data_IF_008322644383
#
_entry.id   IF_008322644383
#
_cell.length_a   1.000
_cell.length_b   1.000
_cell.length_c   1.000
_cell.angle_alpha   90.00
_cell.angle_beta   90.00
_cell.angle_gamma   90.00
#
_symmetry.space_group_name_H-M   'P 1'
#
loop_
_entity.id
_entity.type
_entity.pdbx_description
1 polymer ?
#
# COMPACT_ATOMS: atom_id res chain seq x y z
N UNK A 1 -9.23 40.30 -25.31
CA UNK A 1 -9.68 39.23 -26.08
C UNK A 1 -9.36 38.10 -24.75
N UNK A 2 -10.22 37.97 -23.89
CA UNK A 2 -9.96 36.90 -22.59
C UNK A 2 -11.20 35.60 -23.25
N UNK A 3 -10.13 34.44 -23.34
CA UNK A 3 -10.51 33.21 -23.88
C UNK A 3 -11.00 32.70 -22.68
N UNK A 4 -12.55 32.87 -22.67
CA UNK A 4 -13.58 32.46 -21.77
C UNK A 4 -13.64 30.98 -22.32
N UNK A 5 -13.01 29.82 -21.82
CA UNK A 5 -13.42 28.37 -22.34
C UNK A 5 -12.27 27.47 -21.45
N UNK A 6 -10.92 27.98 -21.08
CA UNK A 6 -10.10 27.34 -21.08
C UNK A 6 -10.07 26.18 -19.53
N UNK A 7 -10.97 25.53 -19.50
CA UNK A 7 -11.15 24.99 -18.34
C UNK A 7 -9.81 23.84 -19.01
N UNK A 8 -8.65 23.30 -17.71
CA UNK A 8 -7.76 22.47 -18.38
C UNK A 8 -9.04 20.80 -18.43
N UNK A 9 -8.68 19.92 -19.20
CA UNK A 9 -9.18 19.23 -19.49
C UNK A 9 -8.68 18.37 -17.72
N UNK A 10 -10.44 17.60 -17.71
CA UNK A 10 -10.65 16.94 -16.62
C UNK A 10 -9.48 15.48 -16.60
N UNK A 11 -8.79 15.38 -15.02
CA UNK A 11 -7.73 14.68 -15.05
C UNK A 11 -8.30 13.33 -14.71
N UNK A 12 -8.47 11.96 -15.27
CA UNK A 12 -9.33 11.40 -14.96
C UNK A 12 -7.77 10.76 -13.92
N UNK A 13 -8.51 10.26 -12.12
CA UNK A 13 -7.95 9.53 -11.58
C UNK A 13 -8.35 8.08 -11.08
N UNK A 14 -7.14 7.23 -11.17
CA UNK A 14 -8.27 5.48 -11.35
C UNK A 14 -8.08 5.44 -10.11
N UNK A 15 -8.73 5.41 -8.95
CA UNK A 15 -8.56 4.85 -7.57
C UNK A 15 -8.25 3.55 -7.58
N UNK A 16 -7.21 2.67 -7.43
CA UNK A 16 -7.11 1.27 -7.49
C UNK A 16 -6.34 1.15 -6.49
N UNK A 17 -6.31 -0.08 -6.09
CA UNK A 17 -5.35 -0.40 -5.07
C UNK A 17 -3.72 -0.61 -5.18
N UNK A 18 -2.83 -0.47 -4.09
CA UNK A 18 -1.44 -0.45 -4.58
C UNK A 18 -1.13 -1.78 -4.94
N UNK A 19 0.05 -1.52 -5.76
CA UNK A 19 0.55 -3.15 -6.29
C UNK A 19 1.38 -3.90 -4.89
N UNK A 20 1.48 -4.98 -4.48
CA UNK A 20 1.84 -5.86 -3.76
C UNK A 20 3.22 -5.81 -4.15
N UNK A 21 4.42 -4.92 -3.35
CA UNK A 21 5.83 -5.24 -3.09
C UNK A 21 6.13 -5.77 -2.37
N UNK A 22 7.55 -6.21 -2.29
CA UNK A 22 8.43 -6.90 -1.51
C UNK A 22 8.38 -6.08 -0.26
N UNK A 23 8.60 -6.81 0.88
CA UNK A 23 8.82 -6.32 2.36
C UNK A 23 10.10 -6.05 2.35
N UNK A 24 10.89 -4.51 2.43
CA UNK A 24 12.45 -4.75 2.59
C UNK A 24 12.53 -5.66 4.34
N UNK A 25 13.43 -6.38 4.05
CA UNK A 25 14.33 -6.83 5.11
C UNK A 25 15.61 -6.44 5.44
N UNK A 26 15.83 -5.81 6.63
CA UNK A 26 17.32 -5.24 7.02
C UNK A 26 18.27 -6.64 7.21
N UNK A 27 19.51 -6.05 6.05
CA UNK A 27 20.51 -6.77 6.46
C UNK A 27 20.70 -7.06 8.04
N UNK A 28 21.50 -8.50 8.17
CA UNK A 28 22.33 -7.97 9.61
C UNK A 28 23.38 -8.60 9.24
N UNK A 29 24.52 -8.34 10.40
CA UNK A 29 25.90 -9.47 10.15
C UNK A 29 26.35 -8.48 11.52
N UNK A 30 26.22 -9.33 12.75
CA UNK A 30 26.55 -8.74 14.16
C UNK A 30 27.52 -9.52 14.25
N UNK A 31 28.82 -8.04 15.19
CA UNK A 31 30.02 -8.56 15.41
C UNK A 31 29.59 -9.13 17.33
N UNK A 32 28.76 -8.50 17.86
CA UNK A 32 28.74 -8.90 19.30
C UNK A 32 26.98 -9.58 18.97
N UNK A 33 26.40 -9.83 20.60
CA UNK A 33 25.42 -9.93 21.26
C UNK A 33 24.26 -8.68 21.09
N UNK A 34 24.82 -7.75 21.40
CA UNK A 34 24.63 -6.79 21.69
C UNK A 34 24.09 -5.94 19.84
N UNK A 35 24.87 -6.05 19.34
CA UNK A 35 24.41 -5.94 17.38
C UNK A 35 23.35 -6.40 17.10
N UNK A 36 23.69 -7.98 17.38
CA UNK A 36 22.66 -9.01 17.31
C UNK A 36 21.21 -8.64 18.04
N UNK A 37 21.32 -8.21 18.83
CA UNK A 37 20.27 -7.77 20.09
C UNK A 37 19.54 -6.42 19.02
N UNK A 38 20.19 -6.24 18.53
CA UNK A 38 19.66 -4.30 18.21
C UNK A 38 18.97 -4.74 16.27
N UNK A 39 19.70 -5.81 16.01
CA UNK A 39 19.36 -6.64 14.55
C UNK A 39 17.85 -7.19 14.85
N UNK A 40 17.65 -7.73 15.58
CA UNK A 40 16.64 -8.37 15.73
C UNK A 40 15.50 -7.71 16.17
N UNK A 41 15.49 -6.56 16.68
CA UNK A 41 14.73 -5.39 17.24
C UNK A 41 14.57 -4.61 16.10
N UNK A 42 15.53 -4.80 15.17
CA UNK A 42 15.41 -3.96 13.84
C UNK A 42 14.30 -4.79 12.55
N UNK A 43 14.56 -6.28 12.59
CA UNK A 43 13.75 -7.35 12.06
C UNK A 43 12.67 -7.24 12.43
N UNK A 44 12.47 -7.18 13.72
CA UNK A 44 10.88 -7.13 14.33
C UNK A 44 9.95 -5.74 13.64
N UNK A 45 10.71 -4.51 14.08
CA UNK A 45 10.19 -3.01 13.38
C UNK A 45 9.90 -3.23 11.74
N UNK A 46 10.76 -4.24 10.84
CA UNK A 46 10.37 -4.34 9.71
C UNK A 46 9.18 -5.35 9.47
N UNK A 47 9.13 -6.22 10.24
CA UNK A 47 8.13 -7.55 9.81
C UNK A 47 6.88 -6.66 10.59
N UNK A 48 6.94 -5.90 11.45
CA UNK A 48 5.20 -4.84 11.78
C UNK A 48 5.34 -4.04 10.88
N UNK A 49 6.28 -3.52 10.45
CA UNK A 49 5.61 -2.65 9.23
C UNK A 49 5.61 -3.09 7.54
N UNK A 50 6.06 -4.63 7.33
CA UNK A 50 5.63 -5.06 6.34
C UNK A 50 3.95 -5.90 6.42
N UNK A 51 3.85 -6.61 7.99
CA UNK A 51 2.35 -6.93 7.85
C UNK A 51 1.47 -5.41 8.02
N UNK A 52 1.62 -4.72 8.10
CA UNK A 52 0.69 -3.51 8.46
C UNK A 52 0.53 -3.36 6.73
N UNK A 53 2.04 -2.87 6.16
CA UNK A 53 1.63 -2.90 4.29
C UNK A 53 0.45 -3.56 3.47
N UNK A 54 0.82 -5.28 4.37
CA UNK A 54 0.28 -6.10 3.33
C UNK A 54 -0.70 -6.42 3.38
N UNK A 55 -1.88 -5.71 5.16
CA UNK A 55 -2.95 -5.87 5.66
C UNK A 55 -3.60 -4.86 4.97
N UNK A 56 -2.96 -3.40 4.83
CA UNK A 56 -3.66 -2.40 4.04
C UNK A 56 -3.95 -2.75 2.48
N UNK A 57 -2.89 -3.24 1.89
CA UNK A 57 -3.10 -3.66 0.19
C UNK A 57 -4.10 -4.52 0.21
N UNK A 58 -4.23 -5.48 1.41
CA UNK A 58 -5.66 -6.55 1.33
C UNK A 58 -6.84 -6.06 1.85
N UNK A 59 -7.17 -5.22 2.52
CA UNK A 59 -8.34 -4.42 2.76
C UNK A 59 -8.43 -3.70 1.49
N UNK A 60 -7.95 -2.64 1.09
CA UNK A 60 -8.01 -2.31 -0.40
C UNK A 60 -8.37 -3.41 -1.29
N UNK A 61 -8.07 -4.42 -1.42
CA UNK A 61 -8.29 -5.55 -2.59
C UNK A 61 -9.68 -6.23 -2.32
N UNK A 62 -10.10 -6.07 -0.82
CA UNK A 62 -11.58 -6.55 -0.75
C UNK A 62 -12.47 -5.28 -0.65
N UNK A 63 -12.37 -4.34 -0.98
CA UNK A 63 -13.44 -3.52 -1.12
C UNK A 63 -13.37 -2.94 -2.43
N UNK A 64 -12.24 -2.96 -3.42
CA UNK A 64 -12.33 -2.90 -4.75
C UNK A 64 -13.00 -4.41 -5.40
N UNK A 65 -13.16 -5.42 -4.49
CA UNK A 65 -13.74 -6.89 -5.30
C UNK A 65 -15.28 -6.51 -4.93
N UNK A 66 -15.36 -6.16 -3.66
CA UNK A 66 -17.06 -5.73 -3.27
C UNK A 66 -17.62 -4.76 -4.65
N UNK A 67 -16.91 -3.57 -4.71
CA UNK A 67 -17.34 -2.97 -5.71
C UNK A 67 -17.25 -3.18 -7.03
N UNK A 68 -16.99 -4.56 -7.44
CA UNK A 68 -16.72 -4.73 -8.36
C UNK A 68 -17.96 -5.92 -8.55
N UNK A 69 -19.13 -6.17 -7.55
CA UNK A 69 -20.06 -7.24 -7.71
C UNK A 69 -21.20 -5.95 -8.35
N UNK A 70 -21.93 -6.42 -9.52
CA UNK A 70 -22.93 -5.84 -9.92
C UNK A 70 -24.23 -5.47 -9.18
N UNK A 71 -24.40 -3.78 -9.29
CA UNK A 71 -25.48 -3.76 -8.19
C UNK A 71 -26.41 -5.21 -8.50
N UNK A 72 -27.30 -5.28 -7.79
CA UNK A 72 -28.15 -6.09 -8.03
C UNK A 72 -29.35 -5.33 -7.84
N UNK A 73 -30.07 -5.24 -9.27
CA UNK A 73 -30.43 -4.63 -9.91
C UNK A 73 -31.61 -4.33 -8.85
N UNK A 74 -32.24 -3.29 -8.55
CA UNK A 74 -33.76 -3.65 -7.78
C UNK A 74 -34.58 -3.84 -8.50
N UNK A 75 -35.59 -4.86 -8.80
CA UNK A 75 -36.52 -5.25 -9.52
C UNK A 75 -37.85 -4.11 -8.73
#
# INVERSE_FOLDING_TARGET
MLCAGCTPAPVIVYSACPKVSYCPMPTSDPATNNDLSADIRRLEHALAACALQVETVKDCQVLDEESTQPERSAD
#
